data_IF_553054478522
#
_entry.id   IF_553054478522
#
_cell.length_a   1.000
_cell.length_b   1.000
_cell.length_c   1.000
_cell.angle_alpha   90.00
_cell.angle_beta   90.00
_cell.angle_gamma   90.00
#
_symmetry.space_group_name_H-M   'P 1'
#
loop_
_entity.id
_entity.type
_entity.pdbx_description
1 polymer ?
#
# COMPACT_ATOMS: atom_id res chain seq x y z
N UNK A 1 16.10 -28.21 -32.30
CA UNK A 1 15.49 -27.48 -31.40
C UNK A 1 14.79 -26.00 -31.21
N UNK A 2 14.67 -25.45 -32.27
CA UNK A 2 13.80 -24.00 -32.02
C UNK A 2 12.54 -24.75 -31.96
N UNK A 3 12.06 -25.94 -32.31
CA UNK A 3 10.61 -25.81 -32.16
C UNK A 3 10.23 -26.06 -30.61
N UNK A 4 11.00 -26.76 -29.76
CA UNK A 4 11.11 -26.97 -27.99
C UNK A 4 10.66 -25.46 -27.75
N UNK A 5 11.96 -24.34 -27.94
CA UNK A 5 11.78 -23.48 -27.19
C UNK A 5 10.73 -22.46 -27.66
N UNK A 6 9.73 -22.68 -28.99
CA UNK A 6 8.59 -21.39 -29.19
C UNK A 6 7.35 -22.05 -27.94
N UNK A 7 7.60 -23.56 -27.79
CA UNK A 7 6.10 -23.94 -26.55
C UNK A 7 6.29 -23.76 -24.85
N UNK A 8 7.88 -23.71 -24.86
CA UNK A 8 8.05 -23.49 -23.86
C UNK A 8 8.22 -22.08 -23.04
N UNK A 9 8.74 -20.75 -23.83
CA UNK A 9 8.66 -19.65 -23.98
C UNK A 9 7.17 -19.47 -23.32
N UNK A 10 5.55 -19.41 -23.63
CA UNK A 10 4.44 -19.45 -23.23
C UNK A 10 4.40 -19.73 -21.72
N UNK A 11 4.86 -21.01 -21.55
CA UNK A 11 5.09 -21.73 -20.07
C UNK A 11 5.42 -21.26 -19.38
N UNK A 12 6.71 -20.93 -19.43
CA UNK A 12 7.71 -20.13 -18.66
C UNK A 12 7.15 -18.67 -18.13
N UNK A 13 6.25 -18.06 -18.87
CA UNK A 13 5.99 -16.55 -19.31
C UNK A 13 4.82 -16.81 -18.02
N UNK A 14 3.62 -17.41 -17.94
CA UNK A 14 2.61 -17.57 -17.67
C UNK A 14 3.02 -18.42 -16.06
N UNK A 15 3.92 -19.19 -16.00
CA UNK A 15 4.18 -20.14 -14.54
C UNK A 15 4.71 -18.75 -14.04
N UNK A 16 6.28 -18.00 -14.50
CA UNK A 16 6.37 -16.57 -13.71
C UNK A 16 5.46 -15.65 -13.01
N UNK A 17 4.02 -15.43 -14.61
CA UNK A 17 3.38 -14.74 -14.06
C UNK A 17 2.08 -15.09 -12.16
N UNK A 18 1.95 -16.55 -12.28
CA UNK A 18 1.67 -16.94 -11.77
C UNK A 18 1.73 -16.81 -10.41
N UNK A 19 3.53 -17.55 -10.38
CA UNK A 19 4.74 -17.69 -9.29
C UNK A 19 4.44 -16.04 -8.51
N UNK A 20 5.20 -15.16 -9.20
CA UNK A 20 4.67 -13.64 -9.33
C UNK A 20 3.74 -12.65 -8.56
N UNK A 21 2.42 -13.20 -8.87
CA UNK A 21 0.69 -12.74 -8.69
C UNK A 21 0.86 -13.30 -7.42
N UNK A 22 0.97 -14.88 -7.07
CA UNK A 22 1.30 -15.55 -5.70
C UNK A 22 1.66 -15.15 -4.84
N UNK A 23 3.15 -14.36 -5.29
CA UNK A 23 4.16 -13.90 -4.08
C UNK A 23 3.45 -11.96 -3.42
N UNK A 24 3.16 -11.22 -4.84
CA UNK A 24 2.73 -10.17 -4.29
C UNK A 24 1.66 -9.94 -3.66
N UNK A 25 0.62 -11.34 -3.66
CA UNK A 25 -0.44 -10.88 -2.65
C UNK A 25 -0.14 -11.68 -1.41
N UNK A 26 0.58 -12.77 -1.67
CA UNK A 26 0.24 -13.93 -0.20
C UNK A 26 1.55 -13.31 0.98
N UNK A 27 2.51 -12.62 0.01
CA UNK A 27 3.86 -12.16 0.80
C UNK A 27 3.07 -11.46 1.91
N UNK A 28 2.64 -10.29 1.78
CA UNK A 28 2.45 -9.22 2.65
C UNK A 28 1.60 -9.73 3.87
N UNK A 29 0.14 -10.49 3.25
CA UNK A 29 -0.27 -10.98 4.40
C UNK A 29 0.50 -11.94 5.14
N UNK A 30 1.08 -13.12 4.73
CA UNK A 30 2.01 -13.37 5.63
C UNK A 30 2.97 -13.07 6.26
N UNK A 31 3.50 -11.75 6.27
CA UNK A 31 3.98 -11.33 7.19
C UNK A 31 3.21 -10.11 8.21
N UNK A 32 1.69 -9.63 7.96
CA UNK A 32 1.37 -9.03 8.16
C UNK A 32 0.28 -10.10 10.15
N UNK A 33 0.20 -11.28 9.29
CA UNK A 33 -0.01 -12.52 10.15
C UNK A 33 1.49 -12.60 11.06
N UNK A 34 2.36 -12.58 10.28
CA UNK A 34 3.95 -12.85 11.65
C UNK A 34 3.98 -11.92 12.38
N UNK A 35 3.40 -10.93 11.97
CA UNK A 35 3.58 -9.32 12.99
C UNK A 35 2.68 -9.85 14.03
N UNK A 36 1.75 -10.25 13.77
CA UNK A 36 0.43 -10.97 14.96
C UNK A 36 0.71 -11.02 15.94
N UNK A 37 2.09 -12.33 15.46
CA UNK A 37 2.03 -13.89 16.65
C UNK A 37 2.94 -13.11 17.25
N UNK A 38 3.85 -13.13 16.90
CA UNK A 38 5.54 -12.37 17.13
C UNK A 38 5.56 -11.59 18.58
N UNK A 39 4.36 -10.46 18.59
CA UNK A 39 4.19 -9.79 20.01
C UNK A 39 2.94 -9.47 20.49
N UNK A 40 3.25 -10.28 21.90
CA UNK A 40 1.75 -10.44 22.32
C UNK A 40 0.54 -9.28 23.14
N UNK A 41 1.12 -7.58 23.38
CA UNK A 41 0.36 -6.99 23.79
C UNK A 41 0.42 -5.82 23.20
N UNK A 42 0.77 -5.37 21.80
CA UNK A 42 0.71 -4.25 21.69
C UNK A 42 0.78 -4.41 19.86
N UNK A 43 0.75 -5.24 19.28
CA UNK A 43 1.14 -4.94 17.84
C UNK A 43 -0.08 -4.63 16.82
N UNK A 44 -1.00 -4.98 17.47
CA UNK A 44 -2.04 -4.71 17.10
C UNK A 44 -2.39 -3.08 17.01
N UNK A 45 -1.87 -2.50 17.96
CA UNK A 45 -2.12 -0.62 17.67
C UNK A 45 -1.47 -0.34 16.53
N UNK A 46 -0.08 -0.80 16.60
CA UNK A 46 0.54 -0.81 15.11
C UNK A 46 -0.20 -0.92 13.72
N UNK A 47 -0.69 -2.25 14.06
CA UNK A 47 -1.54 -2.35 12.63
C UNK A 47 -2.93 -1.28 12.47
N UNK A 48 -3.96 -1.17 13.40
CA UNK A 48 -4.56 -0.41 13.05
C UNK A 48 -4.32 1.03 13.42
N UNK A 49 -3.39 1.45 13.67
CA UNK A 49 -2.93 2.72 13.13
C UNK A 49 -2.32 3.05 11.86
N UNK A 50 -1.64 1.92 11.20
CA UNK A 50 -1.33 2.14 9.84
C UNK A 50 -2.83 1.71 9.19
N UNK A 51 -3.55 0.98 9.56
CA UNK A 51 -4.92 1.36 8.02
C UNK A 51 -5.46 2.53 8.62
N UNK A 52 -5.34 3.39 9.98
CA UNK A 52 -6.03 4.42 9.82
C UNK A 52 -5.32 5.53 9.19
N UNK A 53 -3.74 5.59 9.26
CA UNK A 53 -3.03 6.53 8.09
C UNK A 53 -3.47 6.24 6.73
N UNK A 54 -3.57 4.65 6.58
CA UNK A 54 -3.80 4.72 4.72
C UNK A 54 -5.13 5.06 4.58
N UNK A 55 -6.17 4.93 5.41
CA UNK A 55 -7.47 5.64 5.15
C UNK A 55 -7.43 7.07 5.00
N UNK A 56 -7.09 7.49 6.04
CA UNK A 56 -6.67 9.18 6.10
C UNK A 56 -5.95 9.37 5.14
N UNK A 57 -5.21 9.16 4.46
CA UNK A 57 -4.22 9.54 3.14
C UNK A 57 -5.11 9.49 1.97
N UNK A 58 -5.63 8.10 1.64
CA UNK A 58 -6.64 8.10 0.59
C UNK A 58 -7.59 9.04 0.59
N UNK A 59 -8.08 9.08 1.37
CA UNK A 59 -9.45 10.03 1.88
C UNK A 59 -9.26 11.37 1.45
N UNK A 60 -8.25 12.01 2.26
CA UNK A 60 -7.64 13.40 2.20
C UNK A 60 -6.89 13.72 0.81
N UNK A 61 -6.54 12.95 0.17
CA UNK A 61 -5.83 12.70 -0.95
C UNK A 61 -6.69 13.09 -2.46
N UNK A 62 -7.89 12.01 -2.33
CA UNK A 62 -9.00 11.95 -3.22
C UNK A 62 -9.60 13.73 -2.46
N UNK A 63 -9.95 14.26 -1.49
CA UNK A 63 -10.80 15.44 -1.55
C UNK A 63 -9.73 16.41 -2.06
N UNK A 64 -8.61 16.82 -1.45
CA UNK A 64 -7.85 17.38 -1.91
C UNK A 64 -7.76 17.88 -3.23
N UNK A 65 -7.54 16.00 -3.63
CA UNK A 65 -7.21 15.93 -5.11
C UNK A 65 -8.21 16.64 -5.86
N UNK A 66 -9.58 16.71 -5.64
CA UNK A 66 -10.42 16.63 -6.21
C UNK A 66 -10.69 18.27 -6.33
N UNK A 67 -10.79 18.78 -5.29
CA UNK A 67 -11.26 20.39 -4.96
C UNK A 67 -9.87 21.62 -5.54
N UNK A 68 -8.76 20.73 -5.30
CA UNK A 68 -7.47 21.56 -5.46
C UNK A 68 -7.10 21.35 -7.05
N UNK A 69 -6.86 20.35 -7.41
CA UNK A 69 -5.93 19.23 -8.15
C UNK A 69 -5.49 19.98 -9.58
N UNK A 70 -4.57 20.44 -9.90
CA UNK A 70 -4.55 20.76 -11.20
C UNK A 70 -3.63 19.99 -11.97
N UNK A 71 -2.22 19.79 -11.45
CA UNK A 71 -1.54 18.90 -12.06
C UNK A 71 -1.65 17.20 -12.16
N UNK A 72 -2.03 16.79 -12.90
CA UNK A 72 -1.91 15.21 -13.06
C UNK A 72 -0.30 14.85 -12.89
N UNK A 73 -0.66 13.77 -11.85
CA UNK A 73 0.31 12.65 -11.68
C UNK A 73 0.84 12.09 -12.72
N UNK A 74 0.01 11.03 -12.97
CA UNK A 74 0.35 10.05 -13.71
C UNK A 74 -0.91 9.97 -14.79
N UNK A 75 -0.70 10.47 -16.05
CA UNK A 75 -1.76 10.42 -16.92
C UNK A 75 -1.83 9.11 -17.64
N UNK A 76 -1.19 8.28 -17.89
CA UNK A 76 -1.20 6.88 -18.63
C UNK A 76 -1.37 6.06 -17.96
N UNK A 77 -1.45 6.18 -16.38
CA UNK A 77 -1.79 4.90 -15.64
C UNK A 77 -3.00 5.49 -14.75
N UNK A 78 -2.79 6.56 -14.12
CA UNK A 78 -4.03 7.03 -13.22
C UNK A 78 -4.31 8.43 -13.26
N UNK A 79 -5.44 8.60 -14.50
CA UNK A 79 -5.46 9.66 -14.97
C UNK A 79 -5.97 11.13 -14.00
N UNK A 80 -7.25 10.23 -12.58
CA UNK A 80 -7.09 11.39 -11.64
C UNK A 80 -6.39 11.53 -10.10
N UNK A 81 -5.21 10.98 -10.46
CA UNK A 81 -4.24 11.31 -9.48
C UNK A 81 -3.41 12.54 -9.70
N UNK A 82 -3.55 13.49 -8.49
CA UNK A 82 -2.80 14.70 -8.56
C UNK A 82 -1.90 14.93 -7.69
N UNK A 83 -1.18 16.10 -8.18
CA UNK A 83 0.45 16.61 -7.57
C UNK A 83 -0.34 17.11 -5.80
N UNK A 84 -1.36 18.08 -6.30
CA UNK A 84 -2.28 18.30 -4.75
C UNK A 84 -2.92 17.54 -4.00
N UNK A 85 -3.36 16.39 -4.40
CA UNK A 85 -3.82 15.74 -3.84
C UNK A 85 -2.86 14.51 -3.02
N UNK A 86 -1.75 14.00 -3.56
CA UNK A 86 -0.82 13.76 -2.80
C UNK A 86 -0.11 14.77 -1.67
N UNK A 87 -0.05 15.67 -2.21
CA UNK A 87 0.79 16.84 -0.96
C UNK A 87 -0.60 16.95 0.26
N UNK A 88 -1.80 17.11 -0.17
CA UNK A 88 -3.15 17.54 1.13
C UNK A 88 -3.23 15.92 2.09
N UNK A 89 -3.06 15.21 1.36
CA UNK A 89 -3.17 13.53 1.64
C UNK A 89 -2.30 12.99 2.53
N UNK A 90 -0.93 13.89 2.64
CA UNK A 90 0.20 13.53 3.44
C UNK A 90 0.27 14.68 4.41
N UNK A 91 -0.06 15.66 4.13
CA UNK A 91 -0.60 16.69 5.54
C UNK A 91 -0.87 15.95 6.35
N UNK A 92 -2.56 15.47 6.21
CA UNK A 92 -3.38 14.77 6.51
C UNK A 92 -2.52 13.69 7.82
N UNK A 93 -1.75 12.84 6.55
CA UNK A 93 -1.60 11.74 7.37
C UNK A 93 -0.62 12.13 7.81
N UNK A 94 0.56 12.83 7.97
CA UNK A 94 1.39 13.20 9.04
C UNK A 94 0.67 13.87 9.95
N UNK A 95 -0.21 14.86 9.80
CA UNK A 95 -0.81 15.22 11.04
C UNK A 95 -1.67 13.96 12.12
N UNK A 96 -2.24 13.22 11.36
CA UNK A 96 -2.57 11.88 12.10
C UNK A 96 -1.49 10.89 12.77
N UNK A 97 -0.43 10.94 11.96
CA UNK A 97 0.63 10.28 12.95
C UNK A 97 1.12 10.46 14.09
N UNK A 98 1.43 12.35 13.74
CA UNK A 98 1.56 13.07 15.38
C UNK A 98 0.01 12.87 16.72
N UNK A 99 -1.24 12.91 16.00
CA UNK A 99 -2.11 12.00 16.76
C UNK A 99 -1.79 11.10 17.04
N UNK A 100 -1.95 10.13 16.28
CA UNK A 100 -1.50 8.81 16.73
C UNK A 100 -0.69 8.30 17.74
N UNK A 101 0.56 9.14 17.65
CA UNK A 101 1.38 9.33 18.77
C UNK A 101 1.38 9.59 20.15
N UNK A 102 0.29 10.02 20.40
CA UNK A 102 -0.27 10.66 21.75
C UNK A 102 -1.02 9.57 22.65
N UNK A 103 -1.43 8.88 21.59
CA UNK A 103 -2.60 7.90 22.18
C UNK A 103 -2.63 6.51 22.15
N UNK A 104 -2.01 6.04 21.22
CA UNK A 104 -1.20 4.67 20.75
C UNK A 104 -0.01 4.43 21.06
N UNK A 105 0.16 3.73 22.15
CA UNK A 105 1.47 3.26 22.91
C UNK A 105 1.95 1.85 21.59
N UNK A 106 3.04 1.98 21.54
CA UNK A 106 3.42 0.79 20.57
C UNK A 106 4.52 0.30 21.35
N UNK A 107 4.47 -0.65 22.04
CA UNK A 107 6.28 -1.26 23.40
C UNK A 107 7.27 -1.51 22.21
N UNK A 108 7.55 -2.14 21.01
CA UNK A 108 8.44 -2.57 20.10
C UNK A 108 9.00 -1.08 19.57
N UNK A 109 7.70 -0.11 19.71
CA UNK A 109 8.53 1.78 19.12
C UNK A 109 8.65 1.86 20.94
N UNK A 110 10.42 2.33 20.48
CA UNK A 110 10.81 2.68 21.73
C UNK A 110 10.15 4.09 22.82
N UNK A 111 9.93 4.28 23.53
CA UNK A 111 8.67 5.06 24.05
C UNK A 111 9.74 7.23 23.86
N UNK A 112 10.72 6.74 24.10
CA UNK A 112 11.14 7.99 23.75
C UNK A 112 11.46 8.51 22.39
N UNK A 113 11.28 7.85 21.42
CA UNK A 113 11.26 8.63 19.68
C UNK A 113 10.27 7.61 19.26
N UNK A 114 8.67 7.48 20.04
CA UNK A 114 7.48 6.87 19.27
C UNK A 114 6.97 8.25 18.18
N UNK A 115 7.33 9.46 18.47
CA UNK A 115 6.86 10.60 17.56
C UNK A 115 7.58 10.19 16.20
N UNK A 116 8.70 9.97 16.17
CA UNK A 116 9.52 9.99 14.90
C UNK A 116 8.78 8.66 14.23
N UNK A 117 9.02 7.62 14.92
CA UNK A 117 8.54 6.32 14.51
C UNK A 117 7.25 6.59 13.33
N UNK A 118 6.16 6.69 14.31
CA UNK A 118 5.34 7.37 13.74
C UNK A 118 5.03 8.42 12.20
N UNK A 119 5.87 9.10 12.84
CA UNK A 119 6.34 9.87 10.97
C UNK A 119 6.90 9.43 10.08
N UNK A 120 7.59 8.10 10.72
CA UNK A 120 8.74 7.31 9.61
C UNK A 120 7.65 6.86 9.01
N UNK A 121 6.57 6.14 9.84
CA UNK A 121 5.18 5.35 9.31
C UNK A 121 4.56 5.90 8.67
N UNK A 122 4.20 7.07 8.85
CA UNK A 122 3.20 8.35 8.08
C UNK A 122 4.23 8.45 6.70
N UNK A 123 5.46 8.80 6.64
CA UNK A 123 6.02 8.95 5.31
C UNK A 123 6.21 7.28 4.41
N UNK A 124 6.11 6.10 5.37
CA UNK A 124 5.86 4.74 4.51
C UNK A 124 4.63 4.66 3.82
N UNK A 125 3.96 5.17 4.33
CA UNK A 125 2.50 5.01 3.84
C UNK A 125 2.17 5.69 2.52
N UNK A 126 2.58 7.45 2.63
CA UNK A 126 2.55 8.06 1.29
C UNK A 126 3.72 7.67 0.22
N UNK A 127 4.80 7.37 0.59
CA UNK A 127 5.42 6.87 -0.69
C UNK A 127 4.98 5.07 -1.05
N UNK A 128 4.71 4.25 -0.29
CA UNK A 128 4.57 2.75 -0.86
C UNK A 128 3.20 2.92 -0.84
N UNK A 129 2.05 3.26 0.01
CA UNK A 129 0.67 3.34 -0.52
C UNK A 129 0.66 3.73 -1.85
N UNK A 130 1.35 5.05 -2.24
CA UNK A 130 1.25 5.76 -3.72
C UNK A 130 1.75 4.93 -4.44
N UNK A 131 2.88 3.84 -4.24
CA UNK A 131 3.64 3.38 -5.67
C UNK A 131 3.23 2.29 -5.31
N UNK A 132 2.27 1.59 -4.66
CA UNK A 132 1.30 0.35 -4.26
C UNK A 132 -0.24 0.54 -5.52
N UNK A 133 -0.66 2.14 -5.40
CA UNK A 133 -1.69 1.80 -6.03
C UNK A 133 -1.22 1.75 -7.33
N UNK A 134 -0.41 2.75 -7.85
CA UNK A 134 0.01 3.18 -9.07
C UNK A 134 1.04 2.21 -9.97
N UNK A 135 1.62 0.69 -9.09
CA UNK A 135 1.74 -0.44 -9.70
C UNK A 135 0.55 -1.23 -10.26
N UNK A 136 -0.69 -1.46 -9.38
CA UNK A 136 -2.02 -1.95 -9.63
C UNK A 136 -2.27 -1.39 -10.37
N UNK A 137 -2.36 0.09 -10.67
CA UNK A 137 -2.92 0.64 -11.94
C UNK A 137 -2.68 0.20 -12.41
N UNK A 138 -0.93 0.05 -12.92
CA UNK A 138 -0.02 -0.44 -14.12
C UNK A 138 -0.76 -1.70 -14.62
N UNK A 139 -0.76 -3.01 -13.58
CA UNK A 139 -1.37 -4.31 -14.07
C UNK A 139 -2.66 -4.17 -14.22
N UNK A 140 -3.33 -3.86 -13.87
CA UNK A 140 -4.47 -3.57 -14.50
C UNK A 140 -4.13 -3.00 -16.28
N UNK A 141 -3.78 -2.19 -16.80
CA UNK A 141 -3.60 -1.54 -17.90
C UNK A 141 -2.90 -2.37 -18.55
N UNK A 142 -1.81 -3.02 -18.40
CA UNK A 142 -1.48 -4.28 -18.73
C UNK A 142 -2.35 -5.46 -19.51
N UNK A 143 -3.16 -5.86 -18.50
CA UNK A 143 -4.33 -6.94 -18.67
C UNK A 143 -5.58 -6.27 -19.70
N UNK A 144 -5.49 -5.05 -19.81
CA UNK A 144 -7.26 -4.34 -20.89
C UNK A 144 -8.15 -4.08 -20.09
N UNK A 145 -7.78 -3.97 -18.65
CA UNK A 145 -9.22 -3.69 -17.30
C UNK A 145 -8.58 -2.59 -16.81
N UNK A 146 -9.93 -2.55 -16.17
CA UNK A 146 -10.12 -0.81 -15.66
C UNK A 146 -10.10 -1.68 -13.47
N UNK A 147 -10.98 -2.50 -13.43
CA UNK A 147 -10.82 -3.09 -12.53
C UNK A 147 -11.15 -4.81 -11.98
N UNK A 148 -10.23 -4.95 -11.31
CA UNK A 148 -9.77 -6.44 -10.95
C UNK A 148 -10.93 -7.36 -10.96
N UNK A 149 -12.35 -7.15 -10.44
CA UNK A 149 -13.45 -7.92 -10.35
C UNK A 149 -14.27 -6.84 -9.85
N UNK A 150 -15.66 -7.31 -10.29
CA UNK A 150 -17.03 -6.52 -9.94
C UNK A 150 -17.65 -7.25 -8.48
N UNK A 151 -17.25 -8.12 -7.91
CA UNK A 151 -17.32 -8.45 -6.32
C UNK A 151 -17.98 -8.02 -5.66
N UNK A 152 -17.81 -6.79 -5.22
CA UNK A 152 -18.33 -5.05 -4.46
C UNK A 152 -19.01 -4.31 -5.50
N UNK A 153 -20.30 -4.55 -5.31
CA UNK A 153 -21.25 -3.25 -6.26
C UNK A 153 -20.74 -1.99 -5.83
N UNK A 154 -20.55 -1.25 -6.54
CA UNK A 154 -19.99 0.14 -6.92
C UNK A 154 -18.52 0.51 -5.81
N UNK A 155 -17.98 -1.02 -5.59
CA UNK A 155 -16.17 -0.69 -5.03
C UNK A 155 -15.27 -1.16 -5.91
N UNK A 156 -15.52 -2.11 -6.60
CA UNK A 156 -14.64 -2.92 -7.79
C UNK A 156 -14.29 -3.55 -7.15
N UNK A 157 -13.00 -4.39 -7.29
CA UNK A 157 -12.32 -5.32 -7.18
C UNK A 157 -12.05 -5.60 -5.43
N UNK A 158 -11.48 -6.63 -4.67
CA UNK A 158 -10.86 -6.69 -3.49
C UNK A 158 -9.68 -6.19 -3.26
N UNK A 159 -8.80 -6.33 -4.18
CA UNK A 159 -7.20 -6.07 -4.72
C UNK A 159 -7.14 -4.51 -4.83
N UNK A 160 -8.45 -4.18 -5.59
CA UNK A 160 -8.15 -2.30 -5.50
C UNK A 160 -8.33 -1.45 -3.93
N UNK A 161 -8.60 -2.56 -3.28
CA UNK A 161 -8.78 -2.19 -1.31
C UNK A 161 -7.42 -2.66 -0.49
N UNK A 162 -6.71 -3.09 -1.18
CA UNK A 162 -5.31 -4.00 -0.63
C UNK A 162 -4.22 -3.19 -1.76
N UNK A 163 -4.49 -3.14 -2.57
CA UNK A 163 -3.06 -2.27 -3.37
C UNK A 163 -1.84 -1.71 -2.76
N UNK A 164 -2.07 -0.75 -1.84
CA UNK A 164 -1.50 0.04 -1.30
C UNK A 164 -0.63 -0.81 0.07
N UNK A 165 -1.77 -1.63 0.69
CA UNK A 165 -1.20 -2.03 1.78
C UNK A 165 -0.45 -3.17 1.35
N UNK A 166 -0.49 -3.93 0.04
CA UNK A 166 0.50 -4.87 -0.17
C UNK A 166 2.12 -4.45 -0.37
N UNK A 167 2.66 -2.80 -0.33
CA UNK A 167 3.70 -2.27 -0.60
C UNK A 167 4.20 -2.05 1.00
N UNK A 168 3.03 -1.26 1.67
CA UNK A 168 3.24 -0.47 3.19
C UNK A 168 3.21 -1.63 4.14
N UNK A 169 3.25 -3.05 4.18
CA UNK A 169 3.40 -3.74 5.24
C UNK A 169 4.66 -4.35 5.03
N UNK A 170 5.67 -4.87 4.08
CA UNK A 170 6.65 -5.78 3.79
C UNK A 170 7.49 -4.15 3.93
N UNK A 171 7.27 -2.91 3.99
CA UNK A 171 8.00 -1.70 4.55
C UNK A 171 8.09 -1.57 5.75
N UNK A 172 6.97 -1.69 6.32
CA UNK A 172 7.02 -1.15 7.63
C UNK A 172 7.61 -2.88 8.68
N UNK A 173 7.30 -3.80 8.06
CA UNK A 173 8.57 -5.29 8.06
C UNK A 173 10.07 -5.07 8.40
N UNK A 174 10.45 -4.40 7.59
CA UNK A 174 11.37 -3.93 6.97
C UNK A 174 12.05 -2.94 8.00
N UNK A 175 11.05 -1.53 9.01
CA UNK A 175 11.43 -0.64 9.27
C UNK A 175 11.26 -1.52 10.68
N UNK A 176 10.72 -2.49 11.55
CA UNK A 176 10.79 -3.33 12.57
C UNK A 176 11.96 -3.80 12.57
N UNK A 177 12.74 -4.69 11.68
CA UNK A 177 13.64 -5.51 12.04
C UNK A 177 15.05 -4.40 11.97
N UNK A 178 14.83 -3.03 11.70
CA UNK A 178 16.41 -2.42 11.78
C UNK A 178 16.09 -1.50 12.81
N UNK A 179 14.81 -1.57 13.92
CA UNK A 179 14.76 -1.28 15.05
C UNK A 179 15.29 -2.11 16.21
#
# INVERSE_FOLDING_TARGET
MSILNKGLQPLVKQLYNIVSAFLYISLPFALMSFLYDFNSENLYNLIIGVFILMWIFDSFAYITGTLIGKHKMAIKISPKKTWEGLIGGAIFCFTTAYILSLFLKVEVLQTKFLLVYWLIIALIVVVMGTIGDLFESKLKRKAGIKDTAILLPGHGGILDRFDSLLFVIPSIVVLLLVL
#
